data_IF_902722278930
#
_entry.id   IF_902722278930
#
_cell.length_a   1.000
_cell.length_b   1.000
_cell.length_c   1.000
_cell.angle_alpha   90.00
_cell.angle_beta   90.00
_cell.angle_gamma   90.00
#
_symmetry.space_group_name_H-M   'P 1'
#
loop_
_entity.id
_entity.type
_entity.pdbx_description
1 polymer ?
#
# COMPACT_ATOMS: atom_id res chain seq x y z
N UNK A 1 -8.28 -27.70 -50.44
CA UNK A 1 -9.58 -27.03 -51.60
C UNK A 1 -10.11 -25.05 -50.87
N UNK A 2 -9.59 -24.61 -51.91
CA UNK A 2 -9.61 -23.70 -52.75
C UNK A 2 -10.58 -22.10 -51.94
N UNK A 3 -9.91 -21.41 -51.99
CA UNK A 3 -9.13 -20.12 -52.71
C UNK A 3 -10.06 -19.13 -53.35
N UNK A 4 -9.53 -17.70 -53.16
CA UNK A 4 -9.49 -16.99 -54.30
C UNK A 4 -11.34 -16.21 -54.00
N UNK A 5 -11.20 -14.68 -54.21
CA UNK A 5 -10.20 -13.50 -54.72
C UNK A 5 -11.60 -12.26 -54.84
N UNK A 6 -10.66 -11.13 -54.04
CA UNK A 6 -10.65 -9.90 -54.89
C UNK A 6 -11.94 -9.33 -55.52
N UNK A 7 -12.55 -8.00 -55.06
CA UNK A 7 -12.75 -7.03 -55.87
C UNK A 7 -12.69 -5.92 -55.44
N UNK A 8 -12.08 -5.01 -55.24
CA UNK A 8 -12.10 -2.95 -55.16
C UNK A 8 -13.46 -2.57 -56.51
N UNK A 9 -14.31 -1.74 -55.80
CA UNK A 9 -14.78 -0.87 -56.85
C UNK A 9 -14.65 0.66 -56.54
N UNK A 10 -13.97 1.33 -57.07
CA UNK A 10 -14.25 2.80 -56.78
C UNK A 10 -15.23 3.24 -57.53
N UNK A 11 -15.88 4.51 -57.32
CA UNK A 11 -17.44 5.29 -57.71
C UNK A 11 -17.46 6.65 -57.02
N UNK A 12 -17.43 7.95 -57.00
CA UNK A 12 -17.44 8.83 -57.70
C UNK A 12 -18.81 9.89 -57.22
N UNK A 13 -18.40 10.68 -56.61
CA UNK A 13 -18.51 11.96 -56.70
C UNK A 13 -20.52 12.35 -57.13
N UNK A 14 -21.39 12.68 -56.03
CA UNK A 14 -22.64 13.73 -56.49
C UNK A 14 -22.89 14.49 -55.40
N UNK A 15 -22.17 15.84 -55.54
CA UNK A 15 -22.77 17.22 -54.40
C UNK A 15 -24.16 17.34 -54.56
N UNK A 16 -25.29 17.17 -53.80
CA UNK A 16 -26.09 17.86 -53.07
C UNK A 16 -26.35 19.10 -52.36
N UNK A 17 -26.30 20.61 -52.47
CA UNK A 17 -26.42 21.12 -51.42
C UNK A 17 -27.73 21.40 -51.12
N UNK A 18 -28.12 21.08 -49.72
CA UNK A 18 -28.93 21.47 -48.96
C UNK A 18 -28.79 22.55 -48.12
N UNK A 19 -29.66 23.70 -47.94
CA UNK A 19 -29.03 24.86 -46.58
C UNK A 19 -29.91 24.38 -45.74
N UNK A 20 -29.05 24.74 -44.35
CA UNK A 20 -29.33 23.98 -42.81
C UNK A 20 -29.52 25.61 -42.43
N UNK A 21 -30.80 25.61 -41.91
CA UNK A 21 -31.66 26.45 -41.11
C UNK A 21 -30.55 26.32 -40.07
N UNK A 22 -29.80 27.69 -39.72
CA UNK A 22 -29.58 27.79 -38.03
C UNK A 22 -30.61 28.19 -37.19
N UNK A 23 -30.63 26.72 -36.27
CA UNK A 23 -31.73 27.00 -35.17
C UNK A 23 -30.60 27.66 -34.66
N UNK A 24 -30.54 28.98 -33.47
CA UNK A 24 -29.73 28.95 -32.44
C UNK A 24 -30.19 28.46 -31.63
N UNK A 25 -29.43 27.58 -30.60
CA UNK A 25 -29.57 26.51 -29.29
C UNK A 25 -28.81 27.38 -28.64
N UNK A 26 -29.83 28.28 -27.15
CA UNK A 26 -29.49 28.92 -26.27
C UNK A 26 -28.80 28.16 -25.33
N UNK A 27 -27.23 28.81 -25.00
CA UNK A 27 -26.13 28.36 -24.25
C UNK A 27 -26.56 28.30 -22.94
N UNK A 28 -26.49 26.90 -23.11
CA UNK A 28 -26.24 26.66 -21.22
C UNK A 28 -25.21 27.41 -20.73
N UNK A 29 -25.12 27.82 -19.51
CA UNK A 29 -23.73 28.22 -18.82
C UNK A 29 -22.64 27.24 -19.24
N UNK A 30 -21.55 28.32 -19.80
CA UNK A 30 -20.40 27.53 -19.97
C UNK A 30 -19.51 27.49 -18.45
N UNK A 31 -18.87 26.40 -17.85
CA UNK A 31 -18.16 26.43 -16.88
C UNK A 31 -17.41 27.21 -16.58
N UNK A 32 -17.76 28.30 -15.63
CA UNK A 32 -16.65 29.55 -15.39
C UNK A 32 -15.21 29.12 -15.14
N UNK A 33 -14.50 29.56 -16.31
CA UNK A 33 -12.81 30.03 -15.87
C UNK A 33 -12.71 29.92 -14.60
N UNK A 34 -11.98 29.15 -14.32
CA UNK A 34 -11.32 29.14 -12.59
C UNK A 34 -10.67 30.51 -12.67
N UNK A 35 -10.49 31.54 -12.52
CA UNK A 35 -9.80 32.63 -11.98
C UNK A 35 -9.26 32.16 -10.77
N UNK A 36 -7.81 31.78 -11.18
CA UNK A 36 -7.24 31.17 -9.49
C UNK A 36 -7.69 32.07 -8.15
N UNK A 37 -8.75 33.08 -8.09
CA UNK A 37 -9.06 33.30 -7.16
C UNK A 37 -9.80 32.52 -5.90
N UNK A 38 -10.39 31.37 -6.21
CA UNK A 38 -11.02 30.55 -5.00
C UNK A 38 -10.18 30.43 -4.19
N UNK A 39 -8.99 29.45 -4.61
CA UNK A 39 -8.22 29.24 -3.72
C UNK A 39 -7.24 30.40 -2.62
N UNK A 40 -6.99 30.94 -2.93
CA UNK A 40 -6.56 32.51 -2.14
C UNK A 40 -7.56 32.52 -0.64
N UNK A 41 -8.93 31.91 -1.07
CA UNK A 41 -9.65 31.71 0.28
C UNK A 41 -9.07 31.18 1.42
N UNK A 42 -8.68 29.65 0.97
CA UNK A 42 -8.18 28.52 1.57
C UNK A 42 -6.60 28.56 1.95
N UNK A 43 -6.03 30.26 1.74
CA UNK A 43 -4.85 30.36 2.10
C UNK A 43 -4.61 30.51 3.94
N UNK A 44 -5.66 31.31 4.54
CA UNK A 44 -5.58 31.32 5.81
C UNK A 44 -5.19 29.85 6.36
N UNK A 45 -6.69 29.06 6.36
CA UNK A 45 -6.80 28.10 6.84
C UNK A 45 -5.60 26.98 6.92
N UNK A 46 -5.08 27.18 5.35
CA UNK A 46 -4.38 26.31 5.12
C UNK A 46 -2.44 26.63 6.03
N UNK A 47 -2.89 27.87 6.35
CA UNK A 47 -1.05 28.04 6.42
C UNK A 47 -1.63 28.13 8.28
N UNK A 48 -2.41 27.95 8.77
CA UNK A 48 -2.86 27.43 10.45
C UNK A 48 -2.86 25.75 10.35
N UNK A 49 -2.78 25.18 9.31
CA UNK A 49 -2.60 23.95 9.68
C UNK A 49 -1.71 23.77 9.42
N UNK A 50 -0.79 24.10 8.38
CA UNK A 50 0.57 23.94 8.37
C UNK A 50 1.81 24.24 9.52
N UNK A 51 1.20 24.98 10.42
CA UNK A 51 1.65 25.39 11.85
C UNK A 51 1.25 24.95 12.98
N UNK A 52 -0.27 24.36 12.90
CA UNK A 52 -0.51 23.87 13.73
C UNK A 52 0.17 22.37 13.34
N UNK A 53 0.35 21.78 12.67
CA UNK A 53 1.45 20.32 11.97
C UNK A 53 2.72 20.27 12.69
N UNK A 54 2.92 21.40 12.40
CA UNK A 54 4.42 21.32 12.93
C UNK A 54 5.09 21.88 14.11
N UNK A 55 4.05 22.11 15.28
CA UNK A 55 4.27 22.65 16.31
C UNK A 55 3.44 21.53 17.63
N UNK A 56 2.10 21.34 17.34
CA UNK A 56 1.57 20.07 17.88
C UNK A 56 2.46 18.94 18.54
N UNK A 57 3.32 18.41 18.05
CA UNK A 57 4.07 17.32 18.34
C UNK A 57 2.88 15.58 18.57
N UNK A 58 1.38 16.08 18.72
CA UNK A 58 0.66 14.89 18.68
C UNK A 58 0.66 13.41 18.28
N UNK A 59 0.93 13.54 16.83
CA UNK A 59 1.22 12.43 15.26
C UNK A 59 2.49 11.91 16.32
N UNK A 60 3.56 12.64 16.28
CA UNK A 60 4.94 11.59 16.80
C UNK A 60 5.02 11.38 18.21
N UNK A 61 3.99 11.53 18.91
CA UNK A 61 3.75 11.02 20.78
C UNK A 61 3.07 9.74 20.02
N UNK A 62 1.99 9.95 19.08
CA UNK A 62 0.92 8.92 18.80
C UNK A 62 1.70 7.57 18.33
N UNK A 63 2.74 7.71 17.20
CA UNK A 63 3.14 6.98 16.66
C UNK A 63 4.50 6.36 17.46
N UNK A 64 5.33 6.64 18.40
CA UNK A 64 5.86 6.12 19.42
C UNK A 64 5.18 5.53 20.22
N UNK A 65 3.65 6.08 21.18
CA UNK A 65 3.09 4.85 21.95
C UNK A 65 2.84 4.11 21.15
N UNK A 66 1.61 3.99 20.05
CA UNK A 66 1.38 2.71 19.28
C UNK A 66 2.46 1.91 18.60
N UNK A 67 3.71 2.37 18.31
CA UNK A 67 5.03 1.65 18.26
C UNK A 67 5.45 1.00 19.13
N UNK A 68 5.99 1.21 20.46
CA UNK A 68 6.42 1.04 21.69
C UNK A 68 5.65 0.23 22.40
N UNK A 69 4.03 0.36 22.51
CA UNK A 69 3.14 -0.44 23.21
C UNK A 69 2.79 -1.67 22.70
N UNK A 70 2.65 -1.53 21.57
CA UNK A 70 2.18 -2.65 20.87
C UNK A 70 3.03 -3.33 20.20
N UNK A 71 4.52 -2.39 19.28
CA UNK A 71 4.54 -3.38 18.59
C UNK A 71 4.41 -3.88 17.12
N UNK A 72 5.01 -5.48 16.85
CA UNK A 72 4.23 -5.91 15.42
C UNK A 72 2.98 -6.28 15.38
N UNK A 73 2.44 -5.57 14.95
CA UNK A 73 0.54 -6.12 14.90
C UNK A 73 0.19 -6.77 13.61
N UNK A 74 0.52 -7.96 13.02
CA UNK A 74 -0.17 -8.90 12.04
C UNK A 74 -1.51 -9.18 12.24
N UNK A 75 -2.52 -8.77 11.05
CA UNK A 75 -3.70 -9.15 11.01
C UNK A 75 -3.63 -10.39 12.00
N UNK A 76 -5.03 -10.11 12.63
CA UNK A 76 -5.89 -11.64 13.87
C UNK A 76 -4.71 -12.01 14.95
N UNK A 77 -3.66 -10.62 14.82
CA UNK A 77 -2.53 -10.53 16.39
C UNK A 77 -3.26 -10.21 17.53
N UNK A 78 -3.12 -10.34 18.74
CA UNK A 78 -3.75 -9.52 19.59
C UNK A 78 -3.07 -8.34 20.07
N UNK A 79 -1.64 -8.06 19.47
CA UNK A 79 -1.59 -6.96 19.39
C UNK A 79 -2.13 -5.97 18.53
N UNK A 80 -2.44 -5.96 17.44
CA UNK A 80 -3.37 -5.51 16.64
C UNK A 80 -4.67 -5.14 17.14
N UNK A 81 -5.27 -6.21 17.66
CA UNK A 81 -6.96 -5.76 18.50
C UNK A 81 -6.52 -4.84 19.44
N UNK A 82 -5.24 -4.86 20.31
CA UNK A 82 -5.19 -3.99 21.17
C UNK A 82 -5.22 -2.16 20.73
N UNK A 83 -4.21 -2.29 19.56
CA UNK A 83 -4.42 -0.91 19.15
C UNK A 83 -5.33 -0.48 18.40
N UNK A 84 -5.91 -1.67 17.43
CA UNK A 84 -7.20 -0.75 17.39
C UNK A 84 -8.32 -0.12 18.49
N UNK A 85 -8.47 -0.64 19.65
CA UNK A 85 -9.03 -0.90 20.35
C UNK A 85 -8.44 0.83 21.43
N UNK A 86 -7.24 0.81 21.28
CA UNK A 86 -6.43 1.92 22.00
C UNK A 86 -6.70 3.29 20.77
N UNK A 87 -6.45 2.94 19.89
CA UNK A 87 -7.06 4.16 18.46
C UNK A 87 -8.30 4.64 18.65
N UNK A 88 -8.91 3.94 18.75
CA UNK A 88 -10.93 3.85 18.87
C UNK A 88 -10.78 5.04 20.24
N UNK A 89 -10.41 4.67 21.29
CA UNK A 89 -10.26 5.77 22.85
C UNK A 89 -10.01 6.80 22.64
N UNK A 90 -9.10 6.92 21.61
CA UNK A 90 -8.33 8.38 21.83
C UNK A 90 -8.70 9.15 20.40
N UNK A 91 -9.31 8.52 19.58
CA UNK A 91 -10.54 9.27 18.53
C UNK A 91 -11.56 9.64 19.27
N UNK A 92 -12.16 9.36 20.07
CA UNK A 92 -13.33 9.61 21.18
C UNK A 92 -12.35 10.90 22.24
N UNK A 93 -11.70 10.46 22.54
CA UNK A 93 -10.84 11.62 23.43
C UNK A 93 -10.45 13.03 22.38
N UNK A 94 -10.64 12.75 21.01
CA UNK A 94 -9.85 13.80 20.24
C UNK A 94 -11.61 14.59 19.70
N UNK A 95 -12.88 14.02 20.02
CA UNK A 95 -14.00 14.00 20.10
C UNK A 95 -14.37 14.00 18.33
N UNK A 96 -13.97 13.14 17.77
CA UNK A 96 -14.45 12.51 16.68
C UNK A 96 -15.73 11.82 16.60
N UNK A 97 -16.77 12.19 15.55
CA UNK A 97 -17.75 11.52 15.37
C UNK A 97 -17.64 10.42 14.69
N UNK A 98 -18.90 9.13 15.36
CA UNK A 98 -19.33 8.19 14.85
C UNK A 98 -18.04 7.18 15.16
N UNK A 99 -17.00 6.74 16.34
CA UNK A 99 -15.98 5.91 16.10
C UNK A 99 -16.55 4.92 16.03
N UNK A 100 -15.76 4.00 15.75
CA UNK A 100 -16.84 2.21 15.72
C UNK A 100 -15.58 1.47 14.88
N UNK A 101 -15.59 0.30 15.17
CA UNK A 101 -15.15 -0.86 14.44
C UNK A 101 -15.61 -1.59 13.83
N UNK A 102 -15.31 -1.66 12.54
CA UNK A 102 -16.38 -2.31 11.77
C UNK A 102 -15.53 -3.83 11.17
N UNK A 103 -16.07 -5.07 11.82
CA UNK A 103 -16.00 -6.07 12.06
C UNK A 103 -15.95 -6.76 10.35
N UNK A 104 -14.26 -7.12 10.39
CA UNK A 104 -13.70 -8.23 9.34
C UNK A 104 -12.88 -9.45 10.01
N UNK A 105 -13.84 -10.66 9.20
CA UNK A 105 -12.79 -11.65 9.34
C UNK A 105 -11.35 -11.68 8.27
N UNK A 106 -10.29 -11.96 8.83
CA UNK A 106 -8.97 -11.94 8.57
C UNK A 106 -7.85 -13.61 8.81
N UNK A 107 -7.49 -13.95 7.88
CA UNK A 107 -6.73 -14.96 7.78
C UNK A 107 -5.15 -15.04 8.87
N UNK A 108 -5.25 -15.87 10.00
CA UNK A 108 -4.36 -15.66 11.17
C UNK A 108 -3.10 -16.81 10.45
N UNK A 109 -2.32 -15.83 10.43
CA UNK A 109 -0.99 -16.75 9.73
C UNK A 109 0.03 -16.37 11.16
N UNK A 110 0.88 -17.06 11.18
CA UNK A 110 1.45 -17.33 12.59
C UNK A 110 3.02 -17.79 11.78
N UNK A 111 4.12 -16.97 12.17
CA UNK A 111 5.59 -17.71 11.80
C UNK A 111 6.29 -18.87 12.46
N UNK A 112 6.01 -18.74 14.02
CA UNK A 112 6.95 -18.95 14.80
C UNK A 112 8.37 -19.24 14.61
N UNK A 113 9.15 -20.49 14.66
CA UNK A 113 10.53 -20.44 15.10
C UNK A 113 10.70 -20.80 13.57
N UNK A 114 11.84 -20.02 13.02
CA UNK A 114 13.00 -20.60 12.25
C UNK A 114 14.20 -20.20 11.63
N UNK A 115 14.80 -21.08 10.89
CA UNK A 115 15.99 -20.90 11.06
C UNK A 115 16.47 -21.08 9.55
N UNK A 116 17.50 -21.15 8.71
CA UNK A 116 18.01 -21.30 7.67
C UNK A 116 19.91 -21.11 7.41
N UNK A 117 20.37 -22.73 6.91
CA UNK A 117 21.69 -22.92 7.24
C UNK A 117 22.33 -23.84 6.28
N UNK A 118 23.36 -22.84 5.46
CA UNK A 118 23.98 -24.36 4.55
C UNK A 118 24.68 -25.20 5.27
N UNK A 119 24.48 -26.52 5.04
CA UNK A 119 24.89 -27.75 5.13
C UNK A 119 26.73 -28.00 4.94
N UNK A 120 26.29 -28.28 3.35
CA UNK A 120 27.67 -28.35 2.39
C UNK A 120 27.79 -27.25 1.37
N UNK A 121 28.91 -26.66 1.40
CA UNK A 121 30.06 -27.11 1.68
C UNK A 121 30.77 -26.86 3.19
N UNK A 122 30.35 -25.57 4.01
CA UNK A 122 30.55 -25.69 5.25
C UNK A 122 29.36 -24.98 5.85
N UNK A 123 29.19 -25.38 6.89
CA UNK A 123 28.34 -24.86 7.85
C UNK A 123 28.21 -23.59 8.17
N UNK A 124 26.92 -22.70 7.70
CA UNK A 124 27.08 -21.62 7.90
C UNK A 124 25.44 -21.43 8.26
N UNK A 125 25.44 -20.21 8.68
CA UNK A 125 24.00 -19.73 9.50
C UNK A 125 23.63 -18.86 7.57
N UNK A 126 22.08 -18.72 7.07
CA UNK A 126 21.59 -17.63 6.65
C UNK A 126 21.02 -16.80 7.07
N UNK A 127 20.84 -15.36 6.88
CA UNK A 127 20.09 -14.23 7.06
C UNK A 127 18.68 -14.49 6.59
N UNK A 128 17.50 -14.90 7.01
CA UNK A 128 16.19 -15.57 6.57
C UNK A 128 14.92 -14.48 7.36
N UNK A 129 13.82 -14.32 6.51
CA UNK A 129 12.86 -14.47 7.44
C UNK A 129 11.90 -14.92 6.32
N UNK A 130 10.82 -15.92 6.89
CA UNK A 130 9.86 -16.31 5.90
C UNK A 130 9.15 -15.76 5.45
N UNK A 131 8.37 -15.98 4.55
CA UNK A 131 7.34 -15.28 3.77
C UNK A 131 6.16 -15.68 4.36
N UNK A 132 5.43 -14.05 4.86
CA UNK A 132 4.01 -14.11 4.86
C UNK A 132 3.11 -15.32 4.16
N UNK A 133 1.96 -16.06 4.94
CA UNK A 133 0.79 -16.91 4.26
C UNK A 133 2.00 -18.22 4.10
N UNK A 134 3.26 -18.56 4.55
CA UNK A 134 4.06 -19.42 4.06
C UNK A 134 3.73 -20.97 4.71
N UNK A 135 3.60 -22.04 4.25
CA UNK A 135 3.32 -23.14 5.37
C UNK A 135 5.12 -23.32 5.83
N UNK A 136 4.93 -24.52 7.05
CA UNK A 136 6.40 -24.84 7.54
C UNK A 136 6.95 -26.12 7.33
N UNK A 137 7.71 -26.11 7.71
CA UNK A 137 8.57 -27.03 7.00
C UNK A 137 8.48 -28.76 7.46
N UNK A 138 7.09 -28.78 8.34
CA UNK A 138 7.37 -29.86 9.38
C UNK A 138 8.75 -30.05 10.26
N UNK A 139 8.61 -30.76 11.06
CA UNK A 139 9.68 -30.88 12.89
C UNK A 139 11.06 -31.27 12.30
N UNK A 140 11.11 -32.26 11.28
CA UNK A 140 12.36 -32.75 11.34
C UNK A 140 13.36 -31.56 9.38
N UNK A 141 12.34 -30.21 9.65
CA UNK A 141 13.09 -28.82 8.65
C UNK A 141 12.84 -30.07 6.70
N UNK A 142 13.48 -29.18 6.20
CA UNK A 142 13.72 -29.37 4.83
C UNK A 142 15.07 -29.22 4.59
N UNK A 143 15.96 -30.37 3.95
CA UNK A 143 17.26 -30.60 4.02
C UNK A 143 17.41 -30.89 2.29
N UNK A 144 17.82 -30.69 1.19
CA UNK A 144 17.72 -30.40 0.20
C UNK A 144 19.50 -29.95 -0.59
N UNK A 145 19.48 -30.01 -2.27
CA UNK A 145 20.32 -29.06 -2.67
C UNK A 145 20.06 -27.83 -3.27
N UNK A 146 20.43 -27.21 -3.18
CA UNK A 146 20.02 -25.43 -3.68
C UNK A 146 20.42 -25.91 -5.30
N UNK A 147 19.35 -25.00 -5.53
CA UNK A 147 19.31 -25.07 -7.51
C UNK A 147 18.87 -23.14 -7.24
N UNK A 148 20.10 -22.53 -7.50
CA UNK A 148 19.58 -20.92 -8.08
C UNK A 148 19.40 -20.80 -9.34
N UNK A 149 18.54 -19.77 -9.70
CA UNK A 149 17.81 -19.17 -10.64
C UNK A 149 17.56 -17.70 -10.66
N UNK A 150 17.75 -16.76 -11.77
CA UNK A 150 17.90 -15.63 -12.24
C UNK A 150 16.83 -14.84 -12.87
N UNK A 151 15.57 -15.96 -13.37
CA UNK A 151 14.08 -15.63 -13.98
C UNK A 151 13.39 -16.54 -13.69
N UNK A 152 12.22 -16.45 -14.10
CA UNK A 152 11.28 -17.59 -14.10
C UNK A 152 11.64 -18.40 -15.44
N UNK A 153 11.88 -17.22 -16.70
CA UNK A 153 12.18 -18.40 -17.30
C UNK A 153 13.59 -19.38 -17.60
N UNK A 154 14.46 -19.38 -16.64
CA UNK A 154 15.69 -20.19 -16.15
C UNK A 154 14.91 -21.18 -15.45
N UNK A 155 13.66 -20.71 -14.54
CA UNK A 155 13.46 -22.20 -13.77
C UNK A 155 12.28 -22.89 -14.75
N UNK A 156 11.85 -22.50 -15.52
CA UNK A 156 11.09 -23.13 -16.69
C UNK A 156 12.09 -24.14 -17.62
N UNK A 157 12.64 -23.41 -17.82
CA UNK A 157 14.63 -24.13 -18.47
C UNK A 157 14.64 -25.23 -18.15
N UNK A 158 14.97 -25.42 -16.63
CA UNK A 158 15.83 -26.11 -16.28
C UNK A 158 14.78 -27.69 -15.79
N UNK A 159 13.43 -27.14 -15.43
CA UNK A 159 12.22 -28.36 -15.52
C UNK A 159 12.42 -29.32 -14.39
N UNK A 160 12.33 -30.79 -14.58
CA UNK A 160 12.45 -31.85 -14.03
C UNK A 160 13.66 -31.55 -13.42
N UNK A 161 15.00 -30.86 -13.70
CA UNK A 161 16.22 -30.88 -12.89
C UNK A 161 16.26 -30.50 -11.55
N UNK A 162 15.20 -29.78 -11.38
CA UNK A 162 14.54 -28.94 -9.82
C UNK A 162 13.88 -29.46 -9.05
N UNK A 163 13.55 -30.97 -9.54
CA UNK A 163 12.86 -32.21 -8.26
C UNK A 163 13.54 -32.09 -7.20
N UNK A 164 13.29 -32.14 -6.20
CA UNK A 164 13.89 -32.16 -4.71
C UNK A 164 14.68 -31.60 -4.30
N UNK A 165 14.73 -30.32 -4.50
CA UNK A 165 15.64 -29.13 -4.82
C UNK A 165 15.11 -28.16 -3.75
N UNK A 166 15.87 -27.16 -3.26
CA UNK A 166 15.56 -25.93 -2.76
C UNK A 166 15.52 -24.67 -4.12
N UNK A 167 14.68 -24.17 -4.38
CA UNK A 167 15.38 -23.26 -5.61
C UNK A 167 15.66 -21.80 -4.74
N UNK A 168 16.47 -21.24 -5.56
CA UNK A 168 16.36 -19.46 -4.68
C UNK A 168 16.82 -19.11 -5.97
N UNK A 169 15.55 -18.17 -6.03
CA UNK A 169 15.78 -16.75 -7.03
C UNK A 169 16.09 -15.63 -6.76
N UNK A 170 17.59 -15.70 -7.18
CA UNK A 170 18.21 -14.72 -6.91
C UNK A 170 18.10 -13.32 -7.96
N UNK A 171 17.41 -12.67 -7.99
CA UNK A 171 17.02 -11.69 -8.99
C UNK A 171 17.22 -10.25 -8.35
N UNK A 172 18.44 -9.13 -8.27
CA UNK A 172 18.32 -8.45 -8.19
C UNK A 172 17.52 -7.04 -7.98
N UNK A 173 17.13 -6.57 -6.84
CA UNK A 173 16.20 -5.32 -6.90
C UNK A 173 16.49 -4.38 -7.86
N UNK A 174 15.82 -4.32 -8.50
CA UNK A 174 15.45 -2.79 -9.58
C UNK A 174 14.23 -1.97 -8.94
N UNK A 175 13.28 -2.34 -9.10
CA UNK A 175 11.62 -1.62 -8.84
C UNK A 175 10.87 -2.52 -7.84
N UNK A 176 10.10 -2.48 -7.26
CA UNK A 176 9.49 -3.21 -6.63
C UNK A 176 8.45 -4.19 -7.70
N UNK A 177 7.83 -3.44 -8.49
CA UNK A 177 6.66 -3.99 -9.25
C UNK A 177 7.53 -4.94 -10.34
N UNK A 178 8.98 -4.84 -10.92
CA UNK A 178 9.44 -6.09 -11.42
C UNK A 178 9.43 -7.01 -10.35
N UNK A 179 10.19 -6.69 -9.18
CA UNK A 179 10.63 -7.74 -8.16
C UNK A 179 9.49 -8.43 -7.41
N UNK A 180 8.93 -8.10 -6.76
CA UNK A 180 7.90 -8.28 -6.04
C UNK A 180 6.85 -9.92 -6.50
N UNK A 181 7.47 -9.97 -7.83
CA UNK A 181 6.39 -11.46 -8.44
C UNK A 181 7.43 -12.61 -7.48
N UNK A 182 8.60 -12.44 -7.54
CA UNK A 182 9.04 -13.51 -7.55
C UNK A 182 9.23 -13.94 -5.96
N UNK A 183 8.52 -13.22 -5.06
CA UNK A 183 8.16 -13.42 -3.70
C UNK A 183 6.49 -13.82 -4.18
N UNK A 184 5.87 -13.09 -4.63
CA UNK A 184 4.50 -13.87 -4.33
C UNK A 184 4.12 -14.92 -5.21
N UNK A 185 4.88 -15.12 -6.42
CA UNK A 185 4.14 -15.95 -7.06
C UNK A 185 5.50 -17.43 -7.24
N UNK A 186 6.94 -17.31 -7.02
CA UNK A 186 7.79 -17.67 -7.30
C UNK A 186 7.90 -19.36 -6.34
N UNK A 187 7.18 -19.82 -4.93
CA UNK A 187 6.93 -20.74 -4.43
C UNK A 187 6.10 -21.47 -5.36
N UNK A 188 4.75 -20.99 -5.60
CA UNK A 188 3.93 -21.66 -6.28
C UNK A 188 4.49 -22.27 -7.65
N UNK A 189 5.43 -21.25 -8.93
CA UNK A 189 6.16 -21.79 -9.70
C UNK A 189 7.07 -23.03 -9.41
N UNK A 190 7.88 -22.86 -8.46
CA UNK A 190 8.99 -23.69 -8.13
C UNK A 190 8.05 -25.40 -7.30
N UNK A 191 7.58 -25.39 -7.04
CA UNK A 191 6.31 -26.28 -6.58
C UNK A 191 6.01 -27.38 -7.89
N UNK A 192 5.44 -26.13 -8.99
CA UNK A 192 5.05 -27.30 -10.07
C UNK A 192 6.22 -27.75 -10.85
N UNK A 193 7.75 -27.68 -10.39
CA UNK A 193 8.99 -27.97 -10.88
C UNK A 193 9.41 -28.88 -10.59
N UNK A 194 8.73 -29.86 -9.03
CA UNK A 194 8.84 -30.51 -7.91
C UNK A 194 9.68 -29.94 -6.85
N UNK A 195 10.35 -28.78 -6.68
CA UNK A 195 10.87 -28.07 -6.06
C UNK A 195 10.63 -28.11 -4.39
N UNK A 196 11.08 -28.97 -3.72
CA UNK A 196 10.90 -29.00 -1.93
C UNK A 196 10.32 -28.19 -1.42
N UNK A 197 10.99 -26.42 -1.15
CA UNK A 197 10.68 -24.99 -0.96
C UNK A 197 11.12 -23.93 -1.76
N UNK A 198 10.99 -23.21 -1.90
CA UNK A 198 11.56 -21.51 -2.14
C UNK A 198 12.22 -20.63 -1.55
N UNK A 199 13.38 -20.55 -1.76
CA UNK A 199 14.09 -18.97 -1.33
C UNK A 199 13.82 -17.93 -2.14
N UNK A 200 13.81 -16.77 -2.03
CA UNK A 200 14.09 -15.55 -2.71
C UNK A 200 14.85 -14.60 -1.83
N UNK A 201 15.66 -13.97 -2.94
CA UNK A 201 16.43 -12.65 -2.43
C UNK A 201 15.34 -11.74 -2.04
N UNK A 202 15.85 -10.96 -0.89
CA UNK A 202 15.20 -9.97 -0.52
C UNK A 202 14.35 -8.80 -1.41
N UNK A 203 13.30 -8.79 -1.52
CA UNK A 203 13.24 -7.90 -2.39
C UNK A 203 12.93 -5.84 -1.86
N UNK A 204 14.54 -5.81 -1.70
CA UNK A 204 14.97 -4.37 -1.44
C UNK A 204 16.31 -4.17 -1.52
N UNK A 205 17.04 -3.31 -1.23
CA UNK A 205 18.53 -2.87 -1.82
C UNK A 205 19.17 -4.03 -0.58
N UNK A 206 20.83 -4.36 -1.26
CA UNK A 206 21.45 -5.41 -0.28
C UNK A 206 21.89 -4.04 0.87
N UNK A 207 21.98 -4.61 1.85
CA UNK A 207 22.26 -3.66 3.07
C UNK A 207 22.65 -4.29 4.64
N UNK A 208 23.21 -4.26 5.03
CA UNK A 208 22.91 -4.59 6.78
C UNK A 208 22.64 -6.18 7.16
N UNK A 209 23.23 -7.31 5.41
CA UNK A 209 22.16 -8.60 5.66
C UNK A 209 20.97 -8.90 5.79
N UNK A 210 19.99 -7.44 6.22
CA UNK A 210 18.96 -7.58 6.47
C UNK A 210 18.02 -8.40 5.44
N UNK A 211 17.25 -9.53 5.85
CA UNK A 211 16.20 -9.86 4.94
C UNK A 211 14.81 -9.01 5.10
N UNK A 212 14.21 -9.10 4.24
CA UNK A 212 12.82 -8.79 3.65
C UNK A 212 11.63 -9.92 3.73
N UNK A 213 10.88 -10.11 4.38
CA UNK A 213 9.52 -10.78 4.38
C UNK A 213 8.45 -10.35 3.38
N UNK A 214 7.40 -10.12 3.70
CA UNK A 214 5.84 -10.28 2.71
C UNK A 214 5.02 -11.71 2.42
N UNK A 215 4.12 -11.34 2.02
CA UNK A 215 2.90 -12.24 1.77
C UNK A 215 3.37 -12.81 0.15
N UNK A 216 3.08 -14.06 0.40
CA UNK A 216 3.16 -15.04 -0.99
C UNK A 216 1.85 -15.81 -1.31
N UNK A 217 1.63 -15.84 -2.53
CA UNK A 217 0.07 -16.47 -2.49
C UNK A 217 0.44 -17.86 -3.49
N UNK A 218 -0.32 -19.23 -3.04
CA UNK A 218 -0.34 -20.13 -3.41
C UNK A 218 -1.44 -20.55 -4.44
N UNK A 219 -1.33 -21.43 -5.40
CA UNK A 219 -2.22 -21.65 -6.54
C UNK A 219 -2.83 -23.06 -6.60
N UNK A 220 -4.11 -22.96 -6.19
CA UNK A 220 -4.94 -24.06 -6.56
C UNK A 220 -4.64 -25.44 -7.13
N UNK A 221 -4.44 -26.42 -6.69
CA UNK A 221 -4.27 -27.39 -7.44
C UNK A 221 -2.55 -27.71 -7.10
N UNK A 222 -1.58 -26.90 -7.00
CA UNK A 222 -0.19 -26.72 -6.86
C UNK A 222 0.15 -27.10 -5.36
N UNK A 223 1.03 -27.96 -4.61
CA UNK A 223 1.65 -28.35 -3.91
C UNK A 223 1.95 -26.68 -2.92
N UNK A 224 1.79 -26.37 -2.18
CA UNK A 224 2.52 -25.78 -0.95
C UNK A 224 3.57 -26.13 -0.48
N UNK A 225 4.57 -25.20 -0.69
CA UNK A 225 5.61 -25.81 -0.25
C UNK A 225 6.01 -24.48 0.53
N UNK A 226 7.62 -24.73 1.67
CA UNK A 226 7.84 -23.18 2.61
C UNK A 226 8.28 -22.45 1.73
N UNK A 227 8.54 -21.50 2.13
CA UNK A 227 8.92 -20.33 1.00
C UNK A 227 9.59 -19.27 2.29
N UNK A 228 10.94 -18.38 1.67
CA UNK A 228 11.48 -17.74 2.98
C UNK A 228 12.53 -16.67 2.01
N UNK A 229 12.75 -15.60 2.49
CA UNK A 229 13.14 -14.57 1.89
C UNK A 229 14.77 -14.76 2.40
N UNK A 230 15.52 -14.52 1.87
CA UNK A 230 17.17 -14.42 2.05
C UNK A 230 17.79 -13.06 2.48
N UNK A 231 18.60 -12.70 3.07
CA UNK A 231 19.28 -11.28 2.80
C UNK A 231 19.95 -11.34 1.52
N UNK A 232 20.23 -10.19 1.08
CA UNK A 232 20.70 -9.86 -0.47
C UNK A 232 21.99 -10.70 -0.49
N UNK A 233 22.81 -10.32 0.67
CA UNK A 233 24.21 -10.91 0.60
C UNK A 233 24.97 -12.53 0.36
N UNK A 234 23.68 -12.58 1.20
CA UNK A 234 23.68 -14.40 1.37
C UNK A 234 23.29 -14.96 0.40
N UNK A 235 21.74 -14.63 -0.53
CA UNK A 235 21.60 -14.68 -2.04
C UNK A 235 23.25 -15.20 -2.63
N UNK A 236 23.51 -13.66 -2.84
CA UNK A 236 24.48 -13.06 -3.69
C UNK A 236 25.75 -14.56 -3.59
N UNK A 237 26.12 -14.67 -2.12
CA UNK A 237 26.80 -15.42 -1.87
C UNK A 237 26.81 -16.96 -2.39
N UNK A 238 25.62 -17.53 -2.09
CA UNK A 238 24.91 -18.61 -2.60
C UNK A 238 25.05 -19.13 -3.94
N UNK A 239 24.90 -17.79 -5.06
CA UNK A 239 25.33 -17.50 -6.51
C UNK A 239 26.00 -17.33 -6.58
N UNK A 240 27.66 -17.18 -6.14
CA UNK A 240 29.09 -17.11 -6.18
C UNK A 240 29.43 -18.62 -5.80
N UNK A 241 28.69 -19.51 -5.16
CA UNK A 241 29.35 -20.98 -4.99
C UNK A 241 28.56 -21.77 -6.46
N UNK A 242 27.48 -21.15 -6.72
CA UNK A 242 26.35 -21.69 -7.71
C UNK A 242 27.42 -21.96 -8.90
N UNK A 243 27.80 -20.70 -9.67
CA UNK A 243 28.74 -20.46 -10.27
C UNK A 243 29.86 -21.17 -10.66
N UNK A 244 30.56 -21.44 -9.17
CA UNK A 244 31.65 -22.52 -9.43
C UNK A 244 31.69 -23.38 -9.21
N UNK A 245 30.67 -23.78 -9.85
CA UNK A 245 30.01 -25.07 -9.85
C UNK A 245 29.90 -25.89 -8.45
N UNK A 246 29.64 -25.30 -7.31
CA UNK A 246 30.06 -25.67 -5.53
C UNK A 246 28.96 -26.27 -5.64
N UNK A 247 28.54 -27.83 -5.23
CA UNK A 247 27.34 -28.12 -4.60
C UNK A 247 26.71 -27.69 -3.08
N UNK A 248 25.77 -26.89 -3.18
CA UNK A 248 25.30 -26.24 -1.94
C UNK A 248 24.05 -26.93 -1.20
N UNK A 249 24.33 -27.52 -0.27
CA UNK A 249 22.95 -27.86 0.56
C UNK A 249 22.71 -27.12 1.72
N UNK A 250 21.16 -26.88 1.58
CA UNK A 250 20.51 -26.14 2.78
C UNK A 250 19.75 -26.78 3.76
N UNK A 251 19.71 -26.19 4.54
CA UNK A 251 18.67 -27.00 5.75
C UNK A 251 17.57 -25.93 6.04
N UNK A 252 16.27 -25.89 5.44
CA UNK A 252 15.47 -24.42 6.09
C UNK A 252 14.36 -25.50 7.63
N UNK A 253 13.98 -24.63 8.50
CA UNK A 253 13.39 -24.92 9.27
C UNK A 253 12.20 -23.86 9.20
N UNK A 254 10.97 -23.76 9.80
CA UNK A 254 9.95 -23.32 9.46
C UNK A 254 8.70 -23.71 10.45
N UNK A 255 8.17 -23.20 11.11
CA UNK A 255 7.02 -23.46 12.22
C UNK A 255 5.90 -22.99 11.99
N UNK A 256 6.04 -22.16 10.13
CA UNK A 256 5.22 -21.47 9.97
C UNK A 256 3.69 -21.83 9.78
N UNK A 257 2.56 -21.62 10.30
CA UNK A 257 1.14 -22.21 9.63
C UNK A 257 0.05 -21.23 9.82
N UNK A 258 -1.03 -21.64 8.53
CA UNK A 258 -2.17 -20.77 9.22
C UNK A 258 -2.63 -21.40 10.18
N UNK A 259 -3.44 -20.68 11.00
CA UNK A 259 -4.12 -20.35 12.68
C UNK A 259 -5.69 -20.61 12.03
N UNK A 260 -6.45 -20.73 10.75
CA UNK A 260 -7.75 -20.29 10.97
C UNK A 260 -7.75 -18.98 10.58
N UNK A 261 -9.42 -18.54 11.47
CA UNK A 261 -9.42 -17.14 10.81
C UNK A 261 -9.34 -16.56 12.02
N UNK A 262 -9.40 -14.93 12.47
CA UNK A 262 -9.66 -14.12 13.74
C UNK A 262 -10.55 -13.26 13.06
N UNK A 263 -11.33 -12.48 14.05
CA UNK A 263 -12.02 -11.74 14.09
C UNK A 263 -11.02 -10.09 14.20
N UNK A 264 -11.26 -9.27 13.61
CA UNK A 264 -10.56 -7.98 13.41
C UNK A 264 -11.56 -6.83 12.92
N UNK A 265 -10.78 -5.91 13.07
CA UNK A 265 -12.04 -4.53 12.34
C UNK A 265 -11.06 -3.36 11.49
N UNK A 266 -11.68 -3.06 10.60
CA UNK A 266 -11.64 -1.75 10.26
C UNK A 266 -12.04 -0.34 11.33
N UNK A 267 -11.20 0.53 11.79
CA UNK A 267 -11.40 1.67 12.97
C UNK A 267 -11.83 2.80 11.81
N UNK A 268 -13.15 2.68 11.78
CA UNK A 268 -13.57 4.05 11.36
C UNK A 268 -14.05 5.59 12.08
N UNK A 269 -13.62 6.77 11.89
CA UNK A 269 -14.36 7.90 12.62
C UNK A 269 -14.40 8.96 11.09
N UNK A 270 -15.54 9.54 11.76
CA UNK A 270 -15.57 11.17 10.99
C UNK A 270 -15.49 12.22 11.69
N UNK A 271 -15.36 13.30 10.65
CA UNK A 271 -15.89 14.94 11.25
C UNK A 271 -16.96 15.08 10.49
N UNK A 272 -18.08 15.22 11.05
CA UNK A 272 -19.13 15.41 10.48
C UNK A 272 -18.75 16.36 9.59
N UNK A 273 -19.65 17.27 8.04
CA UNK A 273 -19.79 17.88 7.82
C UNK A 273 -21.53 18.61 7.63
N UNK A 274 -20.74 19.68 8.10
CA UNK A 274 -22.09 20.66 8.16
C UNK A 274 -22.52 21.26 7.10
N UNK A 275 -22.60 21.23 6.02
CA UNK A 275 -23.53 20.99 4.91
C UNK A 275 -24.20 19.90 4.09
N UNK A 276 -22.95 19.00 3.99
CA UNK A 276 -23.42 17.86 3.05
C UNK A 276 -22.77 16.94 3.71
N UNK A 277 -23.03 16.32 5.20
CA UNK A 277 -22.78 15.39 5.50
C UNK A 277 -22.76 13.98 5.01
N UNK A 278 -23.45 13.53 3.96
CA UNK A 278 -23.26 12.53 3.20
C UNK A 278 -22.12 12.41 2.46
N UNK A 279 -21.49 13.42 1.73
CA UNK A 279 -20.82 13.06 1.15
C UNK A 279 -19.25 13.28 1.87
N UNK A 280 -18.44 12.40 1.54
CA UNK A 280 -17.24 12.25 2.08
C UNK A 280 -16.04 11.89 1.63
N UNK A 281 -14.99 13.02 2.28
CA UNK A 281 -13.29 12.58 1.86
C UNK A 281 -13.10 11.68 2.64
N UNK A 282 -12.55 10.81 2.34
CA UNK A 282 -11.98 9.67 2.80
C UNK A 282 -10.73 9.68 3.28
N UNK A 283 -9.41 9.63 4.42
CA UNK A 283 -8.10 9.36 4.32
C UNK A 283 -7.95 8.23 4.91
N UNK A 284 -6.58 7.45 5.29
CA UNK A 284 -6.66 6.27 5.80
C UNK A 284 -4.88 5.97 5.39
N UNK A 285 -4.69 4.87 5.89
CA UNK A 285 -3.32 3.68 6.13
C UNK A 285 -3.45 2.72 7.02
N UNK A 286 -3.29 1.36 6.41
CA UNK A 286 -3.17 0.57 7.26
C UNK A 286 -2.72 0.26 8.93
N UNK A 287 -3.12 -0.05 9.71
CA UNK A 287 -2.69 -0.17 11.07
C UNK A 287 -1.76 -1.50 11.47
N UNK A 288 -2.53 -2.72 10.72
CA UNK A 288 -2.19 -3.59 10.66
C UNK A 288 -0.09 -3.50 9.90
N UNK A 289 0.33 -4.36 10.30
CA UNK A 289 2.23 -4.35 10.16
C UNK A 289 2.54 -5.82 10.10
N UNK A 290 4.02 -6.18 9.63
CA UNK A 290 4.61 -7.22 9.12
C UNK A 290 4.68 -7.44 10.88
N UNK A 291 4.93 -9.08 11.42
CA UNK A 291 5.24 -9.45 12.51
C UNK A 291 7.24 -9.32 13.09
N UNK A 292 7.57 -8.45 12.21
CA UNK A 292 9.01 -8.20 12.45
C UNK A 292 8.84 -6.68 12.31
N UNK A 293 10.14 -6.05 13.43
CA UNK A 293 9.84 -4.54 13.64
C UNK A 293 9.12 -3.90 14.03
N UNK A 294 8.64 -2.61 14.16
CA UNK A 294 7.46 -2.59 14.84
C UNK A 294 6.69 -1.72 13.90
N UNK A 295 6.30 -2.28 12.61
CA UNK A 295 5.89 -1.69 11.42
C UNK A 295 5.40 0.11 11.75
N UNK A 296 6.61 1.11 11.85
CA UNK A 296 6.42 2.52 12.17
C UNK A 296 6.23 3.00 11.09
N UNK A 297 7.00 2.86 9.99
CA UNK A 297 7.30 3.45 8.45
C UNK A 297 6.38 2.39 8.11
N UNK A 298 5.74 1.60 8.08
CA UNK A 298 4.88 0.50 7.36
C UNK A 298 3.68 -0.03 7.90
N UNK A 299 2.64 0.67 8.42
CA UNK A 299 1.87 1.73 8.19
C UNK A 299 1.98 2.55 9.00
N UNK A 300 2.08 2.65 10.21
CA UNK A 300 1.52 3.37 11.60
C UNK A 300 1.61 4.45 11.41
N UNK A 301 2.90 5.24 10.44
CA UNK A 301 2.97 6.23 9.94
C UNK A 301 1.97 7.17 9.33
N UNK A 302 1.43 6.18 8.24
CA UNK A 302 0.33 6.73 7.42
C UNK A 302 -0.94 6.67 7.85
N UNK A 303 -1.00 5.84 9.41
CA UNK A 303 -2.20 5.66 9.87
C UNK A 303 -2.40 6.64 10.65
N UNK A 304 -1.26 7.46 11.40
CA UNK A 304 -1.06 8.67 12.26
C UNK A 304 -1.46 9.65 11.35
N UNK A 305 -0.52 9.73 11.02
CA UNK A 305 -0.93 10.42 9.86
C UNK A 305 -2.06 11.08 9.12
N UNK A 306 -2.79 10.47 8.91
CA UNK A 306 -4.08 10.87 8.16
C UNK A 306 -5.02 10.65 9.42
N UNK A 307 -4.91 10.07 10.42
CA UNK A 307 -5.75 10.36 11.50
C UNK A 307 -5.76 11.66 12.19
N UNK A 308 -4.08 11.98 12.54
CA UNK A 308 -4.04 13.61 13.35
C UNK A 308 -4.81 14.37 11.76
N UNK A 309 -3.92 14.19 10.65
CA UNK A 309 -4.67 15.33 9.95
C UNK A 309 -6.47 15.86 9.70
N UNK A 310 -6.96 14.82 10.23
CA UNK A 310 -8.94 15.07 10.99
C UNK A 310 -8.44 15.81 11.99
N UNK A 311 -7.98 15.31 13.21
CA UNK A 311 -7.79 15.93 15.16
C UNK A 311 -7.33 17.27 14.36
N UNK A 312 -6.39 17.29 13.45
CA UNK A 312 -5.76 18.84 13.78
C UNK A 312 -7.41 19.71 13.04
N UNK A 313 -7.73 19.79 12.12
CA UNK A 313 -9.21 20.30 11.27
C UNK A 313 -9.97 20.74 12.21
N UNK A 314 -10.00 19.63 13.09
CA UNK A 314 -11.49 19.74 14.25
C UNK A 314 -10.80 20.78 15.72
N UNK A 315 -9.44 20.32 15.67
CA UNK A 315 -8.79 21.28 16.70
C UNK A 315 -8.62 22.89 16.56
N UNK A 316 -8.36 22.77 15.56
CA UNK A 316 -8.57 24.72 15.04
C UNK A 316 -9.61 25.20 14.72
N UNK A 317 -11.10 23.94 15.01
CA UNK A 317 -12.82 24.78 14.65
C UNK A 317 -12.85 25.48 13.30
N UNK A 318 -12.31 24.14 12.46
CA UNK A 318 -12.79 24.16 10.93
C UNK A 318 -13.80 23.15 11.00
N UNK A 319 -14.63 23.60 10.14
CA UNK A 319 -16.05 22.19 10.14
C UNK A 319 -16.18 22.73 8.78
N UNK A 320 -15.64 21.57 7.42
CA UNK A 320 -15.82 21.32 6.18
C UNK A 320 -17.50 21.10 6.18
N UNK A 321 -17.31 21.47 4.43
CA UNK A 321 -19.10 21.28 4.36
C UNK A 321 -19.22 19.89 4.07
N UNK A 322 -18.53 19.14 3.71
CA UNK A 322 -18.70 17.43 3.84
C UNK A 322 -17.65 16.84 4.87
N UNK A 323 -18.30 15.48 5.08
CA UNK A 323 -17.37 14.65 6.44
C UNK A 323 -15.88 14.16 5.70
N UNK A 324 -15.08 14.62 6.70
CA UNK A 324 -13.89 13.85 6.60
C UNK A 324 -13.99 12.54 7.43
N UNK A 325 -13.63 11.28 6.90
CA UNK A 325 -13.25 9.74 7.49
C UNK A 325 -12.50 9.68 7.20
N UNK A 326 -11.93 9.25 8.66
CA UNK A 326 -10.45 8.60 8.93
C UNK A 326 -10.86 7.29 8.73
N UNK A 327 -10.26 6.33 8.08
CA UNK A 327 -10.62 4.61 7.99
C UNK A 327 -8.80 4.08 8.14
N UNK A 328 -8.83 3.28 9.64
CA UNK A 328 -7.63 2.43 9.85
C UNK A 328 -7.83 1.21 9.35
N UNK A 329 -7.28 0.82 7.99
CA UNK A 329 -7.53 -0.57 7.67
C UNK A 329 -7.42 -1.64 8.53
N UNK A 330 -7.68 -2.83 8.16
CA UNK A 330 -6.85 -4.10 9.08
C UNK A 330 -6.65 -5.07 7.51
N UNK A 331 -5.74 -6.02 7.88
CA UNK A 331 -4.92 -6.73 6.50
C UNK A 331 -4.45 -7.04 5.60
N UNK A 332 -3.89 -5.38 5.57
CA UNK A 332 -3.97 -4.62 4.16
C UNK A 332 -2.34 -5.80 3.52
N UNK A 333 -1.17 -6.24 4.18
CA UNK A 333 0.20 -6.75 4.50
C UNK A 333 -0.11 -8.54 4.03
N UNK A 334 -1.30 -9.04 4.18
CA UNK A 334 -1.40 -10.35 4.12
C UNK A 334 -2.90 -10.89 3.47
N UNK A 335 -3.45 -9.88 3.06
CA UNK A 335 -5.10 -10.21 2.18
C UNK A 335 -6.01 -8.96 1.60
N UNK A 336 -5.95 -7.70 2.19
CA UNK A 336 -6.53 -6.73 1.77
C UNK A 336 -8.39 -6.76 2.19
N UNK A 337 -8.59 -7.82 3.35
CA UNK A 337 -9.62 -8.07 3.50
C UNK A 337 -10.88 -6.85 4.34
N UNK A 338 -9.55 -5.73 4.80
CA UNK A 338 -10.43 -4.58 5.42
C UNK A 338 -10.69 -3.64 4.28
N UNK A 339 -10.12 -3.90 3.20
CA UNK A 339 -10.40 -3.18 1.98
C UNK A 339 -11.61 -3.55 1.61
N UNK A 340 -11.92 -4.61 1.47
CA UNK A 340 -13.19 -5.04 0.66
C UNK A 340 -14.39 -5.42 1.41
N UNK A 341 -14.23 -5.27 2.86
CA UNK A 341 -15.41 -5.38 3.87
C UNK A 341 -15.83 -4.27 3.73
N UNK A 342 -14.86 -2.86 3.61
CA UNK A 342 -15.54 -1.37 3.64
C UNK A 342 -16.51 -1.34 2.23
N UNK A 343 -15.55 -1.78 1.65
CA UNK A 343 -16.62 -1.03 -0.08
C UNK A 343 -17.70 -2.06 -0.07
N UNK A 344 -17.66 -3.15 0.55
CA UNK A 344 -18.58 -4.27 0.37
C UNK A 344 -20.17 -3.18 1.13
N UNK A 345 -19.37 -2.91 2.85
CA UNK A 345 -20.62 -2.65 3.08
C UNK A 345 -20.65 -1.17 3.17
N UNK A 346 -19.90 -0.50 2.13
CA UNK A 346 -20.94 0.87 1.67
C UNK A 346 -21.21 0.98 0.38
N UNK A 347 -21.32 0.17 -0.22
CA UNK A 347 -20.94 -0.08 -1.52
C UNK A 347 -22.65 1.03 -2.31
N UNK A 348 -23.40 1.35 -2.01
CA UNK A 348 -24.07 2.14 -2.13
C UNK A 348 -24.05 3.62 -2.00
N UNK A 349 -23.41 4.06 -0.84
CA UNK A 349 -22.70 5.51 -0.55
C UNK A 349 -21.06 5.85 -1.10
N UNK A 350 -20.67 4.74 -1.75
CA UNK A 350 -19.54 4.75 -2.39
C UNK A 350 -19.59 6.44 -3.96
N UNK A 351 -20.67 6.58 -4.23
CA UNK A 351 -21.10 7.35 -5.17
C UNK A 351 -20.82 8.66 -4.64
N UNK A 352 -21.13 8.78 -3.25
CA UNK A 352 -21.07 9.86 -2.56
C UNK A 352 -19.36 10.46 -2.08
N UNK A 353 -18.76 9.03 -2.09
CA UNK A 353 -17.31 9.29 -1.58
C UNK A 353 -16.26 10.30 -2.81
N UNK A 354 -16.20 11.55 -2.12
CA UNK A 354 -15.55 12.88 -2.98
C UNK A 354 -14.18 12.43 -3.64
N UNK A 355 -13.53 11.99 -2.52
CA UNK A 355 -12.44 11.67 -2.77
C UNK A 355 -11.37 10.14 -1.77
N UNK A 356 -10.75 9.28 -1.88
CA UNK A 356 -10.34 8.64 -1.38
C UNK A 356 -8.59 9.20 -0.86
N UNK A 357 -7.88 9.34 0.34
CA UNK A 357 -6.37 9.45 0.22
C UNK A 357 -6.08 8.50 1.05
N UNK A 358 -4.29 7.61 0.20
CA UNK A 358 -4.52 6.38 1.12
C UNK A 358 -2.46 7.18 1.67
N UNK A 359 -2.24 6.86 3.21
CA UNK A 359 -0.90 7.57 3.19
C UNK A 359 -0.34 5.59 3.83
N UNK A 360 0.31 5.22 2.44
CA UNK A 360 1.07 4.26 2.45
C UNK A 360 2.62 3.93 1.73
N UNK A 361 3.59 4.70 1.89
CA UNK A 361 4.38 5.11 1.31
C UNK A 361 5.56 5.58 2.68
N UNK A 362 5.64 5.47 2.97
CA UNK A 362 5.87 5.83 4.80
C UNK A 362 5.59 7.17 4.74
N UNK A 363 6.70 8.01 5.78
CA UNK A 363 6.51 9.26 6.33
C UNK A 363 7.23 10.05 6.42
N UNK A 364 8.03 10.12 5.10
CA UNK A 364 9.35 10.85 4.67
C UNK A 364 8.86 12.76 4.33
N UNK A 365 9.86 13.39 4.29
CA UNK A 365 9.74 14.62 3.57
C UNK A 365 8.37 14.44 2.26
N UNK A 366 7.69 14.93 2.55
CA UNK A 366 6.62 15.16 1.86
C UNK A 366 6.55 16.08 0.10
N UNK A 367 6.45 15.41 -0.61
CA UNK A 367 6.93 16.07 -2.26
C UNK A 367 5.37 16.25 -2.88
N UNK A 368 4.59 15.60 -2.47
CA UNK A 368 3.26 15.89 -3.17
C UNK A 368 1.92 15.09 -3.28
N UNK A 369 1.27 14.93 -3.75
CA UNK A 369 0.40 13.91 -4.33
C UNK A 369 0.32 13.04 -5.43
N UNK A 370 0.23 11.53 -5.64
CA UNK A 370 -0.07 11.33 -6.72
C UNK A 370 -1.94 11.22 -6.62
N UNK A 371 -2.29 11.65 -8.02
CA UNK A 371 -3.58 11.51 -8.19
C UNK A 371 -4.01 10.78 -9.55
N UNK A 372 -5.85 9.95 -8.95
CA UNK A 372 -6.30 9.24 -9.89
C UNK A 372 -7.58 9.95 -10.16
N UNK A 373 -8.27 10.15 -11.17
CA UNK A 373 -9.46 10.85 -11.40
C UNK A 373 -10.09 11.80 -12.50
N UNK A 374 -10.46 12.62 -12.66
CA UNK A 374 -10.73 13.14 -14.12
C UNK A 374 -9.52 14.04 -14.64
N UNK A 375 -9.19 14.47 -15.94
CA UNK A 375 -8.73 15.54 -15.86
C UNK A 375 -9.19 16.97 -15.46
N UNK A 376 -10.27 17.13 -15.12
CA UNK A 376 -10.37 18.33 -14.66
C UNK A 376 -10.67 18.56 -13.09
N UNK A 377 -10.69 17.49 -12.17
CA UNK A 377 -10.26 17.21 -11.19
C UNK A 377 -8.94 17.50 -10.92
N UNK A 378 -8.12 16.93 -11.76
CA UNK A 378 -6.41 17.08 -11.21
C UNK A 378 -6.07 18.79 -11.54
N UNK A 379 -6.78 19.60 -12.50
CA UNK A 379 -6.45 20.97 -12.15
C UNK A 379 -6.82 21.30 -10.82
N UNK A 380 -8.40 21.24 -10.65
CA UNK A 380 -8.45 22.07 -9.07
C UNK A 380 -7.30 20.92 -8.13
N UNK A 381 -7.32 19.62 -8.21
CA UNK A 381 -6.17 19.05 -6.79
C UNK A 381 -4.44 19.44 -7.40
N UNK A 382 -4.30 20.36 -8.50
CA UNK A 382 -2.67 21.19 -8.81
C UNK A 382 -2.92 22.64 -7.60
N UNK A 383 -4.32 23.50 -8.23
CA UNK A 383 -4.50 24.63 -7.22
C UNK A 383 -4.51 24.17 -5.80
N UNK A 384 -4.89 23.21 -5.34
CA UNK A 384 -5.22 22.79 -3.95
C UNK A 384 -3.65 23.04 -3.31
N UNK A 385 -3.05 22.04 -4.34
CA UNK A 385 -1.64 21.96 -3.82
C UNK A 385 -0.81 22.98 -3.84
N UNK A 386 -1.11 23.80 -4.67
CA UNK A 386 -0.33 24.90 -4.48
C UNK A 386 0.31 25.67 -3.08
N UNK A 387 -1.35 25.59 -2.16
CA UNK A 387 -1.03 25.64 -1.06
C UNK A 387 0.12 25.27 0.02
N UNK A 388 0.77 23.88 -0.78
CA UNK A 388 1.76 23.26 0.30
C UNK A 388 2.92 23.94 -0.42
N UNK A 389 2.58 25.22 -0.82
CA UNK A 389 4.42 25.71 -1.49
C UNK A 389 5.42 25.55 -0.11
N UNK A 390 5.19 26.02 1.29
CA UNK A 390 5.65 25.89 2.44
C UNK A 390 6.51 25.14 2.96
N UNK A 391 6.13 23.22 2.17
CA UNK A 391 6.24 22.47 2.36
C UNK A 391 7.49 21.92 1.37
N UNK A 392 7.16 22.74 0.31
CA UNK A 392 7.65 22.20 -1.32
C UNK A 392 7.08 20.63 -1.43
N UNK A 393 6.01 20.53 -1.37
CA UNK A 393 4.81 19.39 -1.30
C UNK A 393 4.34 19.90 -2.40
N UNK A 394 4.44 20.39 -3.59
CA UNK A 394 3.38 21.35 -4.46
C UNK A 394 3.06 19.74 -6.03
N UNK A 395 3.69 18.73 -5.82
CA UNK A 395 3.86 17.78 -6.76
C UNK A 395 2.51 17.01 -7.27
N UNK A 396 1.46 16.89 -8.15
CA UNK A 396 0.91 16.34 -8.69
C UNK A 396 0.99 15.28 -9.40
N UNK A 397 1.30 13.74 -9.18
CA UNK A 397 1.43 12.96 -10.07
C UNK A 397 0.67 11.98 -10.95
N UNK A 398 0.60 11.37 -11.56
CA UNK A 398 0.00 11.22 -12.64
C UNK A 398 -0.85 9.68 -12.14
N UNK A 399 -0.83 9.10 -11.24
CA UNK A 399 -1.37 8.45 -10.68
C UNK A 399 -1.23 8.49 -9.21
N UNK A 400 -2.54 8.02 -8.36
CA UNK A 400 -2.28 8.39 -6.82
C UNK A 400 -3.84 7.00 -6.61
N UNK A 401 -3.34 6.46 -5.50
CA UNK A 401 -4.49 6.10 -4.44
C UNK A 401 -3.38 4.91 -3.83
N UNK A 402 -3.86 3.63 -3.31
CA UNK A 402 -3.40 2.57 -2.48
C UNK A 402 -3.85 1.34 -2.83
N UNK A 403 -3.62 0.33 -1.92
CA UNK A 403 -4.07 -1.10 -2.17
C UNK A 403 -5.63 -1.15 -1.42
N UNK A 404 -5.59 -0.13 -0.24
CA UNK A 404 -6.70 -0.43 0.72
C UNK A 404 -8.10 0.88 -0.06
N UNK A 405 -7.73 1.62 -0.87
CA UNK A 405 -8.67 2.24 -1.30
C UNK A 405 -9.10 2.04 -3.11
N UNK A 406 -8.09 0.70 -3.04
CA UNK A 406 -8.17 0.53 -4.80
C UNK A 406 -9.42 -0.44 -4.81
N UNK A 407 -9.92 -1.25 -3.63
CA UNK A 407 -11.73 -1.77 -4.16
C UNK A 407 -12.63 -0.44 -4.11
N UNK A 408 -12.55 0.66 -3.54
CA UNK A 408 -13.04 1.43 -3.77
C UNK A 408 -13.20 2.32 -5.43
N UNK A 409 -12.18 2.62 -6.14
CA UNK A 409 -11.85 3.30 -6.96
C UNK A 409 -12.82 1.69 -8.40
N UNK A 410 -12.36 0.67 -8.27
CA UNK A 410 -12.67 -0.48 -9.04
C UNK A 410 -14.25 -0.48 -8.98
N UNK A 411 -14.75 0.00 -7.69
CA UNK A 411 -16.44 -0.33 -7.65
C UNK A 411 -17.33 0.72 -7.91
N UNK A 412 -16.83 2.01 -7.69
CA UNK A 412 -17.52 3.19 -8.52
C UNK A 412 -16.26 4.27 -9.06
N UNK A 413 -15.03 4.21 -9.51
CA UNK A 413 -14.26 4.88 -9.83
C UNK A 413 -14.38 6.26 -9.15
N UNK A 414 -14.09 6.19 -7.38
CA UNK A 414 -13.99 7.38 -6.55
C UNK A 414 -12.50 7.40 -6.74
N UNK A 415 -12.07 9.30 -6.83
CA UNK A 415 -11.20 9.77 -7.48
C UNK A 415 -10.31 9.21 -5.94
N UNK A 416 -8.73 9.13 -6.42
CA UNK A 416 -7.87 8.52 -5.10
C UNK A 416 -6.66 9.29 -5.35
N UNK A 417 -6.42 9.18 -4.01
CA UNK A 417 -4.28 9.90 -3.69
C UNK A 417 -3.73 8.66 -3.16
N UNK A 418 -2.50 9.35 -3.17
CA UNK A 418 -1.41 8.94 -2.20
C UNK A 418 -0.50 9.66 -2.42
N UNK A 419 -0.38 10.28 -0.56
CA UNK A 419 0.87 10.92 -0.24
C UNK A 419 1.90 10.48 -0.83
N UNK A 420 2.46 11.95 -1.62
CA UNK A 420 4.01 11.01 -2.16
C UNK A 420 5.14 12.13 -1.69
N UNK A 421 6.01 10.91 -0.70
CA UNK A 421 7.01 11.55 -0.17
C UNK A 421 8.41 10.98 -1.05
N UNK A 422 9.47 11.50 -0.17
CA UNK A 422 11.03 10.92 -0.93
C UNK A 422 10.97 9.14 -0.52
N UNK A 423 10.72 8.58 -1.20
CA UNK A 423 11.08 7.32 -0.71
C UNK A 423 12.34 6.57 -0.96
N UNK A 424 13.62 7.24 -1.23
CA UNK A 424 14.69 7.25 -0.96
C UNK A 424 15.56 6.04 -0.10
N UNK A 425 14.66 6.17 1.52
CA UNK A 425 14.74 5.11 2.43
C UNK A 425 13.92 4.09 2.72
N UNK A 426 12.86 4.06 1.80
CA UNK A 426 11.77 3.26 2.00
C UNK A 426 11.87 1.84 1.82
N UNK A 427 12.80 1.52 0.77
CA UNK A 427 12.90 0.08 0.47
C UNK A 427 14.13 -0.56 1.27
N UNK A 428 14.87 -0.07 1.82
CA UNK A 428 15.62 -0.12 3.10
C UNK A 428 15.18 -0.77 4.29
N UNK A 429 13.93 -0.21 4.73
CA UNK A 429 13.17 -0.28 6.07
C UNK A 429 11.99 -1.56 6.05
N UNK A 430 11.78 -1.60 4.28
CA UNK A 430 10.05 -1.75 4.14
C UNK A 430 10.20 -3.61 4.30
N UNK A 431 9.28 -3.83 5.39
CA UNK A 431 9.20 -5.34 5.47
C UNK A 431 10.13 -6.24 6.14
N UNK A 432 11.14 -5.34 6.80
CA UNK A 432 12.52 -5.77 7.62
C UNK A 432 11.90 -5.55 9.28
N UNK A 433 12.78 -6.00 10.35
CA UNK A 433 13.34 -6.02 11.90
C UNK A 433 13.77 -4.71 11.70
N UNK A 434 14.05 -3.43 10.44
CA UNK A 434 14.68 -2.23 10.95
C UNK A 434 13.59 -1.27 11.03
N UNK A 435 12.08 -2.06 10.45
CA UNK A 435 10.85 -0.28 10.85
C UNK A 435 10.41 -0.30 12.30
N UNK A 436 11.17 0.69 12.45
CA UNK A 436 11.43 1.39 14.02
C UNK A 436 11.35 2.48 14.05
N UNK A 437 10.68 3.00 15.08
CA UNK A 437 9.99 4.89 14.64
C UNK A 437 11.42 5.07 15.07
N UNK A 438 12.60 4.81 15.51
CA UNK A 438 13.92 5.78 15.16
C UNK A 438 14.49 6.11 13.92
N UNK A 439 14.39 5.65 12.86
CA UNK A 439 14.34 5.93 11.63
C UNK A 439 13.53 6.76 10.54
N UNK A 440 12.05 7.41 11.50
CA UNK A 440 11.53 8.27 10.89
C UNK A 440 12.02 9.79 11.98
N UNK A 441 11.62 11.01 11.12
CA UNK A 441 12.23 12.08 11.62
C UNK A 441 10.91 13.01 12.07
N UNK A 442 10.51 13.27 13.01
CA UNK A 442 9.12 14.03 13.75
C UNK A 442 8.84 15.11 13.11
N UNK A 443 9.61 15.99 12.69
CA UNK A 443 9.67 16.76 11.75
C UNK A 443 8.49 16.33 10.03
N UNK A 444 9.02 15.17 9.36
CA UNK A 444 8.57 15.04 8.27
C UNK A 444 7.40 14.54 8.59
N UNK A 445 7.01 13.69 9.39
CA UNK A 445 6.25 13.48 9.69
C UNK A 445 4.67 14.65 10.45
N UNK A 446 5.39 15.27 10.74
CA UNK A 446 4.25 16.83 10.88
C UNK A 446 4.44 17.29 9.78
N UNK A 447 5.10 17.01 8.79
CA UNK A 447 5.18 17.74 7.71
C UNK A 447 3.93 17.10 6.41
N UNK A 448 4.21 16.02 7.06
CA UNK A 448 3.09 14.54 6.29
C UNK A 448 2.08 15.20 6.91
N UNK A 449 1.37 15.33 8.16
CA UNK A 449 0.48 15.75 8.63
C UNK A 449 -0.25 16.72 7.90
N UNK A 450 0.74 18.30 7.73
CA UNK A 450 0.10 19.24 7.23
C UNK A 450 -0.63 19.27 5.91
N UNK A 451 0.08 18.16 4.94
CA UNK A 451 -0.12 18.25 3.84
C UNK A 451 -1.32 17.28 3.86
N UNK A 452 -1.56 16.44 4.28
CA UNK A 452 -2.87 15.68 3.83
C UNK A 452 -4.08 16.73 4.68
N UNK A 453 -3.75 17.42 5.86
CA UNK A 453 -4.61 18.17 6.40
C UNK A 453 -5.03 19.36 5.65
N UNK A 454 -4.38 19.86 4.86
CA UNK A 454 -5.09 20.93 3.89
C UNK A 454 -5.75 20.38 2.49
N UNK A 455 -4.99 19.57 2.08
CA UNK A 455 -5.52 18.81 1.07
C UNK A 455 -7.09 17.88 1.35
N UNK A 456 -6.85 17.27 2.60
CA UNK A 456 -8.12 16.68 3.02
C UNK A 456 -9.29 17.98 2.98
N UNK A 457 -8.97 19.25 3.91
CA UNK A 457 -9.48 20.04 3.98
C UNK A 457 -10.56 20.99 3.15
N UNK A 458 -9.67 21.28 2.48
CA UNK A 458 -10.02 22.20 0.65
C UNK A 458 -11.07 21.22 0.24
N UNK A 459 -10.70 19.70 -0.31
CA UNK A 459 -11.49 19.46 -0.72
C UNK A 459 -12.64 19.19 -0.03
N UNK A 460 -12.43 19.00 1.14
CA UNK A 460 -14.08 18.51 1.93
C UNK A 460 -14.75 20.03 2.14
N UNK A 461 -14.19 20.94 2.04
CA UNK A 461 -15.06 22.30 2.22
C UNK A 461 -14.92 23.00 1.30
N UNK A 462 -14.70 23.20 0.18
CA UNK A 462 -14.84 23.74 -1.27
C UNK A 462 -16.26 24.04 -1.94
N UNK A 463 -16.95 24.49 -2.65
CA UNK A 463 -18.34 24.68 -2.47
C UNK A 463 -18.39 23.46 -3.64
N UNK A 464 -17.79 23.07 -4.74
CA UNK A 464 -18.32 21.94 -5.65
C UNK A 464 -17.46 20.53 -5.32
N UNK A 465 -18.49 19.71 -5.89
CA UNK A 465 -17.73 18.42 -5.84
C UNK A 465 -15.99 17.52 -7.14
N UNK A 466 -15.32 17.60 -6.62
CA UNK A 466 -14.27 16.92 -7.54
C UNK A 466 -14.57 16.55 -8.61
N UNK A 467 -15.34 16.66 -9.86
CA UNK A 467 -15.49 15.84 -10.80
C UNK A 467 -14.89 14.55 -11.47
N UNK A 468 -16.12 13.69 -11.33
CA UNK A 468 -15.14 12.33 -11.70
C UNK A 468 -15.37 12.12 -13.28
#
# INVERSE_FOLDING_TARGET
LSLLAHRAILGVLGLAACAVAVSARTGGPSPASSDGGWIEAYRPPATRLLEAARTDGTAWQRLTDLTDTFGPRLSGSPALEAALRWAAAEMEKDGLDRVRLEKVMVPRWVRGRESAQIVEPFPSELAMLGLGNSVGTGPSGVQAELAVVRSFDELDARGEALRGKIVLYNVPFTTYNDTVRYRSAGAARAARRGAVAALVRSIGPAGFRTPHTGALRYEAGTPAIPAAALAAEDADRLQRLADRGTRVVVRLTMEARMDGEAESANLVADLTGRDQPQEVVLVGGHLDSWDVGTGAMDDAGGSIVTWDAVRLVKALGLRPRRTLRVVLWTNEENGLRGAYAYRDAHLAELKDHVLAIESDSGVFKPLGFGFTGSPAARELVREIASLLAPLGAEEVGAAGGGADVGPLVQAAQVPAMSLTVDGTRYFSLHHTAADTVDKLDPREVAACVGAVAVMAYVVADMPDRLPR
#
